data_IF_238440526893
#
_entry.id   IF_238440526893
#
_cell.length_a   1.000
_cell.length_b   1.000
_cell.length_c   1.000
_cell.angle_alpha   90.00
_cell.angle_beta   90.00
_cell.angle_gamma   90.00
#
_symmetry.space_group_name_H-M   'P 1'
#
loop_
_entity.id
_entity.type
_entity.pdbx_description
1 polymer ?
#
# COMPACT_ATOMS: atom_id res chain seq x y z
N UNK A 1 20.39 0.63 11.38
CA UNK A 1 19.60 -0.02 10.40
C UNK A 1 18.15 1.42 10.39
N UNK A 2 17.84 1.31 9.03
CA UNK A 2 16.99 2.54 8.93
C UNK A 2 15.71 2.08 8.56
N UNK A 3 14.20 1.81 9.39
CA UNK A 3 13.17 1.38 9.22
C UNK A 3 12.32 2.24 7.95
N UNK A 4 12.12 2.12 6.97
CA UNK A 4 10.70 2.88 5.93
C UNK A 4 9.70 1.75 6.45
N UNK A 5 8.64 2.69 6.75
CA UNK A 5 7.33 2.24 6.56
C UNK A 5 6.44 2.57 5.12
N UNK A 6 5.71 1.50 4.34
CA UNK A 6 5.05 2.05 3.39
C UNK A 6 3.87 1.49 3.73
N UNK A 7 3.35 2.94 3.27
CA UNK A 7 1.26 2.88 3.26
C UNK A 7 1.08 3.25 1.99
N UNK A 8 -0.53 3.06 1.16
CA UNK A 8 -1.13 3.36 0.23
C UNK A 8 -2.38 4.10 1.11
N UNK A 9 -2.31 5.73 0.03
CA UNK A 9 -3.56 6.09 0.20
C UNK A 9 -4.26 5.91 -1.00
N UNK A 10 -5.62 5.26 -0.44
CA UNK A 10 -6.73 4.76 -1.54
C UNK A 10 -7.71 6.23 -1.92
N UNK A 11 -8.40 6.82 -2.57
CA UNK A 11 -9.23 7.72 -2.66
C UNK A 11 -10.12 6.76 -3.61
N UNK A 12 -11.42 6.93 -3.27
CA UNK A 12 -12.60 6.14 -4.28
C UNK A 12 -13.42 7.36 -4.64
N UNK A 13 -14.02 7.93 -3.62
CA UNK A 13 -15.09 8.68 -3.65
C UNK A 13 -14.69 10.23 -2.87
N UNK A 14 -14.82 11.90 -3.60
CA UNK A 14 -13.65 12.55 -3.38
C UNK A 14 -13.93 13.28 -1.66
N UNK A 15 -13.22 13.17 -1.30
CA UNK A 15 -12.84 13.58 0.07
C UNK A 15 -12.72 11.53 0.89
N UNK A 16 -13.38 10.84 0.66
CA UNK A 16 -13.06 9.61 1.05
C UNK A 16 -11.62 8.57 0.93
N UNK A 17 -11.14 8.92 1.76
CA UNK A 17 -9.37 8.26 2.13
C UNK A 17 -9.28 7.28 3.05
N UNK A 18 -9.11 5.92 2.09
CA UNK A 18 -8.30 5.13 3.59
C UNK A 18 -6.89 4.76 3.32
N UNK A 19 -6.31 4.75 4.32
CA UNK A 19 -4.54 4.46 4.50
C UNK A 19 -4.53 2.75 5.00
N UNK A 20 -3.48 2.28 4.08
CA UNK A 20 -3.46 0.70 5.11
C UNK A 20 -1.99 0.55 4.64
N UNK A 21 -1.61 0.39 5.70
CA UNK A 21 -0.44 -0.43 6.24
C UNK A 21 -0.01 -1.56 5.55
N UNK A 22 1.31 -1.12 4.42
CA UNK A 22 1.52 -2.27 3.81
C UNK A 22 2.68 -3.31 4.35
N UNK A 23 3.87 -2.61 5.45
CA UNK A 23 4.80 -3.09 6.11
C UNK A 23 5.98 -2.30 5.78
N UNK A 24 6.73 -2.67 6.46
CA UNK A 24 8.16 -2.37 6.92
C UNK A 24 9.48 -2.62 5.91
N UNK A 25 10.00 -2.18 5.87
CA UNK A 25 11.37 -2.72 5.01
C UNK A 25 12.60 -1.82 6.00
N UNK A 26 13.55 -3.03 6.32
CA UNK A 26 14.94 -2.80 7.08
C UNK A 26 15.80 -2.43 6.05
N UNK A 27 16.51 -1.28 6.20
CA UNK A 27 17.74 -0.98 5.05
C UNK A 27 18.66 -0.79 6.10
N UNK A 28 19.90 -1.31 5.45
CA UNK A 28 21.07 -1.52 5.82
C UNK A 28 22.01 -0.04 6.52
N UNK A 29 21.51 0.32 5.01
CA UNK A 29 22.16 1.87 4.74
C UNK A 29 21.72 2.70 4.66
N UNK A 30 22.38 4.21 5.87
CA UNK A 30 21.75 5.46 5.61
C UNK A 30 21.77 6.77 4.73
N UNK A 31 23.21 6.13 3.36
CA UNK A 31 23.31 6.42 2.46
C UNK A 31 22.61 6.50 1.19
N UNK A 32 21.60 7.07 0.62
CA UNK A 32 20.87 7.49 0.00
C UNK A 32 21.68 7.17 -1.76
N UNK A 33 21.81 5.68 -1.90
CA UNK A 33 22.08 5.76 -3.23
C UNK A 33 21.26 4.83 -3.96
N UNK A 34 20.57 5.54 -5.32
CA UNK A 34 19.65 5.02 -6.18
C UNK A 34 19.46 3.29 -6.13
N UNK A 35 20.45 2.66 -5.69
CA UNK A 35 20.66 1.09 -5.73
C UNK A 35 20.05 0.74 -3.94
N UNK A 36 20.24 1.65 -3.46
CA UNK A 36 19.62 1.67 -2.21
C UNK A 36 17.64 2.01 -2.23
N UNK A 37 17.24 2.65 -2.97
CA UNK A 37 16.45 2.96 -3.50
C UNK A 37 15.33 1.87 -3.89
N UNK A 38 16.26 1.29 -4.22
CA UNK A 38 15.30 -0.16 -5.18
C UNK A 38 14.67 -0.90 -4.20
N UNK A 39 13.49 -1.36 -4.64
CA UNK A 39 12.72 -2.20 -3.88
C UNK A 39 13.62 -3.79 -4.55
N UNK A 40 13.72 -4.80 -3.62
CA UNK A 40 14.01 -5.82 -4.20
C UNK A 40 12.68 -6.91 -5.04
N UNK A 41 12.74 -7.52 -5.50
CA UNK A 41 11.91 -8.66 -6.29
C UNK A 41 11.05 -9.08 -5.17
N UNK A 42 11.85 -9.55 -4.04
CA UNK A 42 10.58 -10.08 -3.20
C UNK A 42 10.04 -9.26 -2.21
N UNK A 43 10.80 -7.62 -2.18
CA UNK A 43 9.56 -6.73 -1.36
C UNK A 43 8.45 -6.20 -2.47
N UNK A 44 8.88 -5.83 -3.92
CA UNK A 44 7.99 -5.26 -4.79
C UNK A 44 7.08 -6.40 -4.55
N UNK A 45 6.61 -7.61 -5.46
CA UNK A 45 5.84 -8.65 -5.21
C UNK A 45 4.89 -8.39 -3.60
N UNK A 46 5.92 -8.64 -2.84
CA UNK A 46 4.73 -8.58 -1.45
C UNK A 46 4.05 -7.31 -1.12
N UNK A 47 4.95 -6.06 -1.79
CA UNK A 47 4.20 -4.72 -1.46
C UNK A 47 3.06 -4.61 -3.00
N UNK A 48 3.27 -5.11 -3.78
CA UNK A 48 2.05 -5.80 -4.80
C UNK A 48 1.03 -6.29 -4.51
N UNK A 49 0.95 -7.62 -3.68
CA UNK A 49 -0.06 -8.17 -3.73
C UNK A 49 -0.81 -7.54 -2.04
N UNK A 50 0.24 -6.80 -1.24
CA UNK A 50 -0.83 -5.45 -0.13
C UNK A 50 -1.84 -4.70 -1.36
N UNK A 51 -0.78 -4.09 -1.87
CA UNK A 51 -1.88 -3.30 -3.12
C UNK A 51 -3.06 -3.89 -3.51
N UNK A 52 -2.38 -5.17 -4.56
CA UNK A 52 -3.93 -5.69 -4.95
C UNK A 52 -5.20 -6.16 -3.90
N UNK A 53 -4.84 -6.43 -2.55
CA UNK A 53 -6.04 -6.91 -1.95
C UNK A 53 -6.72 -5.40 -0.89
N UNK A 54 -5.68 -4.31 -0.95
CA UNK A 54 -6.27 -3.03 -0.65
C UNK A 54 -7.32 -2.54 -1.32
N UNK A 55 -6.81 -2.41 -2.66
CA UNK A 55 -7.82 -1.81 -3.61
C UNK A 55 -9.01 -2.83 -3.95
N UNK A 56 -8.58 -4.07 -3.58
CA UNK A 56 -9.72 -4.78 -4.32
C UNK A 56 -10.83 -4.96 -3.08
N UNK A 57 -10.14 -4.47 -1.77
CA UNK A 57 -11.10 -4.66 -0.75
C UNK A 57 -11.90 -3.58 -0.48
N UNK A 58 -11.25 -2.25 -1.21
CA UNK A 58 -11.86 -0.86 -1.34
C UNK A 58 -13.24 -1.21 -2.25
N UNK A 59 -12.84 -1.70 -3.16
CA UNK A 59 -13.45 -1.52 -4.13
C UNK A 59 -14.98 -2.70 -3.78
N UNK A 60 -14.55 -3.88 -3.32
CA UNK A 60 -16.18 -4.53 -2.46
C UNK A 60 -16.46 -3.59 -1.42
N UNK A 61 -15.93 -3.18 -0.56
CA UNK A 61 -16.49 -2.33 -0.01
C UNK A 61 -17.86 -1.53 -0.21
N UNK A 62 -17.29 -0.43 -1.28
CA UNK A 62 -17.80 0.34 -2.00
C UNK A 62 -19.01 -0.23 -3.13
N UNK A 63 -19.22 -1.10 -3.26
CA UNK A 63 -20.28 -2.09 -4.01
C UNK A 63 -20.78 -2.48 -3.07
N UNK A 64 -20.52 -3.06 -1.95
CA UNK A 64 -21.53 -3.42 -0.81
C UNK A 64 -22.48 -2.21 -0.11
N UNK A 65 -21.58 -0.83 -0.25
CA UNK A 65 -22.76 0.05 0.06
C UNK A 65 -23.55 0.65 -0.33
N UNK A 66 -22.91 0.65 -2.02
CA UNK A 66 -24.00 0.81 -3.14
C UNK A 66 -25.37 -0.43 -3.47
N UNK A 67 -25.04 -1.46 -3.02
CA UNK A 67 -26.25 -2.82 -2.57
C UNK A 67 -27.08 -2.10 -1.60
N UNK A 68 -26.57 -1.84 -0.42
CA UNK A 68 -27.32 -1.43 0.51
C UNK A 68 -27.75 -0.56 0.74
N UNK A 69 -28.60 0.32 0.06
CA UNK A 69 -28.86 1.98 -0.69
C UNK A 69 -30.15 1.52 -1.10
N UNK A 70 -30.13 0.56 -2.07
CA UNK A 70 -31.17 -0.06 -2.98
C UNK A 70 -32.11 -0.85 -2.49
#
# INVERSE_FOLDING_TARGET
MTKVRIKIETEFAPGERWVHEVGTLNRISTEASAEDFGLSLVEGNSIQKVIQRAVLRGQVEEISEIERAC
#
